data_IF_926742428986
#
_entry.id   IF_926742428986
#
_cell.length_a   1.000
_cell.length_b   1.000
_cell.length_c   1.000
_cell.angle_alpha   90.00
_cell.angle_beta   90.00
_cell.angle_gamma   90.00
#
_symmetry.space_group_name_H-M   'P 1'
#
loop_
_entity.id
_entity.type
_entity.pdbx_description
1 polymer ?
#
# COMPACT_ATOMS: atom_id res chain seq x y z
N UNK A 1 -15.81 2.68 -1.85
CA UNK A 1 -14.75 3.70 -2.50
C UNK A 1 -13.95 4.19 -1.62
N UNK A 2 -12.62 4.26 -2.17
CA UNK A 2 -11.35 4.06 -1.57
C UNK A 2 -11.20 5.54 -2.00
N UNK A 3 -10.25 5.98 -0.34
CA UNK A 3 -10.24 7.72 0.22
C UNK A 3 -8.81 7.82 -0.75
N UNK A 4 -8.69 9.37 -0.82
CA UNK A 4 -7.50 9.54 -1.21
C UNK A 4 -6.42 8.91 -0.94
N UNK A 5 -6.12 8.86 0.73
CA UNK A 5 -5.20 8.67 1.31
C UNK A 5 -4.61 6.66 1.34
N UNK A 6 -5.34 6.09 1.02
CA UNK A 6 -5.76 4.66 0.22
C UNK A 6 -4.90 4.62 -1.09
N UNK A 7 -5.51 5.34 -2.08
CA UNK A 7 -5.63 5.83 -3.43
C UNK A 7 -3.67 6.28 -3.53
N UNK A 8 -3.24 7.05 -2.40
CA UNK A 8 -1.89 7.53 -2.12
C UNK A 8 -1.08 6.12 -1.84
N UNK A 9 -1.22 5.23 -1.21
CA UNK A 9 -0.39 4.16 -0.82
C UNK A 9 -0.80 3.11 -1.56
N UNK A 10 -1.42 2.69 -2.47
CA UNK A 10 -2.06 2.15 -3.41
C UNK A 10 -0.53 2.19 -5.00
N UNK A 11 -1.08 3.91 -5.19
CA UNK A 11 0.05 4.57 -5.81
C UNK A 11 1.63 4.34 -5.71
N UNK A 12 1.58 4.48 -4.05
CA UNK A 12 3.31 4.24 -4.08
C UNK A 12 3.42 2.82 -4.47
N UNK A 13 3.26 1.97 -3.68
CA UNK A 13 2.98 0.68 -3.94
C UNK A 13 3.56 0.15 -5.63
N UNK A 14 2.97 0.60 -6.24
CA UNK A 14 2.85 0.16 -6.80
C UNK A 14 3.77 0.83 -8.54
N UNK A 15 4.72 1.86 -7.61
CA UNK A 15 5.95 2.41 -8.28
C UNK A 15 7.17 1.73 -8.60
N UNK A 16 7.49 0.60 -7.29
CA UNK A 16 8.74 -0.45 -8.10
C UNK A 16 8.14 -2.13 -7.17
N UNK A 17 8.56 -2.87 -8.23
CA UNK A 17 8.17 -4.48 -7.39
C UNK A 17 9.21 -4.79 -6.42
N UNK A 18 8.88 -4.29 -5.13
CA UNK A 18 9.87 -4.53 -4.12
C UNK A 18 8.72 -5.12 -2.91
N UNK A 19 9.59 -5.57 -1.97
CA UNK A 19 9.28 -5.88 -0.74
C UNK A 19 8.52 -4.80 0.40
N UNK A 20 7.82 -4.11 -0.13
CA UNK A 20 7.34 -3.69 0.81
C UNK A 20 6.81 -3.71 2.15
N UNK A 21 7.11 -3.02 3.16
CA UNK A 21 6.78 -3.41 4.72
C UNK A 21 6.08 -2.03 5.36
N UNK A 22 5.51 -2.27 6.45
CA UNK A 22 4.90 -0.63 6.88
C UNK A 22 6.07 0.44 7.20
N UNK A 23 7.60 0.02 7.75
CA UNK A 23 8.61 1.72 7.22
C UNK A 23 8.93 1.89 6.69
N UNK A 24 9.38 1.21 5.11
CA UNK A 24 9.48 1.59 3.70
C UNK A 24 8.41 2.47 3.04
N UNK A 25 7.01 2.19 3.61
CA UNK A 25 6.24 2.27 2.94
C UNK A 25 5.77 3.92 3.73
N UNK A 26 5.53 3.94 4.90
CA UNK A 26 5.82 4.87 5.57
C UNK A 26 6.80 6.03 5.66
N UNK A 27 7.94 5.44 5.48
CA UNK A 27 8.82 6.26 5.23
C UNK A 27 8.89 6.93 3.93
N UNK A 28 8.01 6.15 3.38
CA UNK A 28 8.43 6.62 1.25
C UNK A 28 7.30 7.70 1.14
N UNK A 29 5.90 7.89 2.07
CA UNK A 29 4.60 8.31 2.05
C UNK A 29 5.28 10.08 2.80
N UNK A 30 5.95 9.59 3.77
CA UNK A 30 6.53 11.06 4.73
C UNK A 30 7.37 11.76 3.64
N UNK A 31 8.68 11.32 4.03
CA UNK A 31 9.93 11.83 3.08
C UNK A 31 9.49 12.87 1.49
N UNK A 32 8.10 12.32 0.76
CA UNK A 32 7.92 12.58 -0.50
C UNK A 32 6.50 13.49 0.01
N UNK A 33 5.99 13.53 1.06
CA UNK A 33 4.84 14.58 1.53
C UNK A 33 3.87 14.01 1.12
N UNK A 34 3.51 12.80 0.73
CA UNK A 34 2.14 12.18 0.19
C UNK A 34 1.11 12.00 1.66
N UNK A 35 0.00 12.30 1.89
CA UNK A 35 -0.74 11.96 2.65
C UNK A 35 -1.33 10.72 2.87
N UNK A 36 -1.03 10.20 3.70
CA UNK A 36 -1.24 8.46 4.19
C UNK A 36 0.08 8.02 4.93
N UNK A 37 1.32 8.58 5.43
CA UNK A 37 1.83 8.43 6.21
C UNK A 37 1.71 8.38 7.97
N UNK A 38 2.29 7.82 8.61
CA UNK A 38 1.68 7.94 9.73
C UNK A 38 0.45 7.05 10.42
N UNK A 39 -0.45 6.48 9.44
CA UNK A 39 -1.49 5.69 9.20
C UNK A 39 -1.39 4.32 8.12
N UNK A 40 -0.29 3.97 7.90
CA UNK A 40 0.11 2.51 6.58
C UNK A 40 -0.60 1.68 6.55
N UNK A 41 -0.62 0.55 8.54
CA UNK A 41 -0.99 -0.57 8.74
C UNK A 41 -2.30 -0.10 8.94
N UNK A 42 -2.95 1.06 8.92
CA UNK A 42 -4.34 0.57 9.13
C UNK A 42 -5.39 0.59 7.25
N UNK A 43 -4.77 1.86 6.71
CA UNK A 43 -5.11 1.69 5.45
C UNK A 43 -4.55 0.24 4.32
N UNK A 44 -3.38 -0.36 4.86
CA UNK A 44 -2.71 -1.63 4.03
C UNK A 44 -4.20 -3.01 4.57
N UNK A 45 -4.27 -3.06 5.96
CA UNK A 45 -5.44 -3.73 6.29
C UNK A 45 -6.64 -3.60 5.94
N UNK A 46 -6.89 -2.27 5.55
CA UNK A 46 -8.21 -1.85 4.78
C UNK A 46 -8.09 -2.78 3.84
N UNK A 47 -7.31 -2.37 2.94
CA UNK A 47 -6.92 -2.56 1.10
C UNK A 47 -6.85 -4.20 0.94
N UNK A 48 -6.11 -4.93 2.08
CA UNK A 48 -6.13 -6.17 2.06
C UNK A 48 -7.37 -6.78 2.40
N UNK A 49 -8.27 -6.37 3.30
CA UNK A 49 -9.65 -6.93 3.56
C UNK A 49 -10.83 -6.77 1.96
N UNK A 50 -10.83 -5.35 1.13
CA UNK A 50 -11.13 -5.32 0.45
C UNK A 50 -10.47 -5.63 -1.36
N UNK A 51 -9.78 -7.00 -1.00
CA UNK A 51 -8.90 -7.74 -1.80
C UNK A 51 -7.65 -6.88 -2.76
N UNK A 52 -7.59 -5.86 -2.49
CA UNK A 52 -6.69 -4.66 -3.23
C UNK A 52 -4.87 -4.76 -2.95
N UNK A 53 -5.07 -5.50 -1.79
CA UNK A 53 -3.61 -5.74 -1.03
C UNK A 53 -3.29 -7.05 -0.90
N UNK A 54 -2.20 -7.37 -0.88
CA UNK A 54 -1.73 -8.82 -0.78
C UNK A 54 -1.00 -8.49 0.79
N UNK A 55 -1.26 -9.90 2.23
CA UNK A 55 -0.41 -9.09 3.25
C UNK A 55 0.53 -10.68 3.06
N UNK A 56 1.95 -10.56 2.72
CA UNK A 56 2.59 -12.29 3.19
C UNK A 56 3.27 -12.65 4.23
N UNK A 57 3.62 -13.46 4.77
CA UNK A 57 4.45 -13.62 5.95
C UNK A 57 5.87 -13.23 5.20
N UNK A 58 6.51 -12.61 5.77
CA UNK A 58 8.17 -12.03 5.78
C UNK A 58 9.30 -12.98 6.63
N UNK A 59 8.57 -13.83 7.04
CA UNK A 59 9.92 -14.80 8.49
C UNK A 59 9.84 -13.54 9.52
N UNK A 60 9.08 -12.60 9.58
CA UNK A 60 8.84 -11.33 10.83
C UNK A 60 7.83 -10.75 11.01
N UNK A 61 6.85 -11.59 11.76
CA UNK A 61 5.33 -11.23 12.25
C UNK A 61 5.22 -9.76 12.55
N UNK A 62 6.07 -8.75 12.55
CA UNK A 62 5.57 -7.75 12.57
C UNK A 62 6.18 -6.79 11.74
N UNK A 63 7.06 -7.53 10.75
CA UNK A 63 7.22 -6.78 9.15
C UNK A 63 6.65 -7.46 7.96
N UNK A 64 5.39 -7.96 7.92
CA UNK A 64 5.43 -8.60 6.91
C UNK A 64 5.22 -7.78 5.49
N UNK A 65 5.42 -8.47 4.11
CA UNK A 65 5.10 -7.98 3.04
C UNK A 65 4.40 -7.64 2.48
N UNK A 66 4.11 -6.45 1.89
CA UNK A 66 2.53 -5.67 1.22
C UNK A 66 3.09 -5.99 -0.18
N UNK A 67 1.90 -6.60 -0.94
CA UNK A 67 1.55 -6.78 -2.67
C UNK A 67 0.61 -6.22 -2.91
N UNK A 68 0.88 -5.32 -4.33
CA UNK A 68 -0.53 -4.59 -4.85
C UNK A 68 -0.96 -5.84 -5.85
N UNK A 69 -2.57 -6.18 -5.18
CA UNK A 69 -2.85 -7.38 -6.29
C UNK A 69 -3.30 -6.99 -7.62
N UNK A 70 -3.33 -8.03 -8.49
CA UNK A 70 -3.73 -7.46 -9.43
C UNK A 70 -5.20 -6.66 -9.56
N UNK A 71 -5.99 -6.96 -8.61
CA UNK A 71 -7.61 -6.53 -8.66
C UNK A 71 -7.11 -4.68 -7.97
N UNK A 72 -5.53 -4.36 -7.28
CA UNK A 72 -5.75 -3.05 -6.75
C UNK A 72 -4.74 -2.35 -7.94
N UNK A 73 -3.85 -3.30 -8.46
CA UNK A 73 -2.91 -2.18 -9.66
C UNK A 73 -4.49 -2.03 -11.08
N UNK A 74 -5.38 -2.67 -11.34
CA UNK A 74 -6.51 -2.51 -12.29
C UNK A 74 -6.88 -1.24 -12.02
N UNK A 75 -7.38 -1.40 -10.05
CA UNK A 75 -7.83 0.06 -10.14
C UNK A 75 -7.37 1.39 -9.89
N UNK A 76 -6.17 1.54 -9.60
CA UNK A 76 -4.55 2.10 -9.86
C UNK A 76 -4.73 2.59 -11.36
N UNK A 77 -4.79 1.95 -12.42
CA UNK A 77 -4.98 2.21 -13.67
C UNK A 77 -6.19 2.95 -14.15
N UNK A 78 -6.89 2.42 -13.45
CA UNK A 78 -8.48 3.33 -13.50
C UNK A 78 -8.49 4.93 -13.14
N UNK A 79 -7.78 4.95 -11.62
CA UNK A 79 -8.39 6.07 -10.99
C UNK A 79 -7.40 7.55 -11.68
N UNK A 80 -6.04 6.91 -12.16
CA UNK A 80 -4.90 7.92 -12.71
C UNK A 80 -5.10 8.33 -14.47
N UNK A 81 -6.52 7.35 -14.80
CA UNK A 81 -6.69 7.75 -16.25
C UNK A 81 -7.69 9.05 -15.73
#
# INVERSE_FOLDING_TARGET
MITKNELNVLNVMTEKDINWNWMNLDRTLSIRQIPGFGNVVNIVNKLANEGLVIIEDSGNKSMPHYHVSEKGYNLVQRENK
#
